data_IF_560801817314
#
_entry.id   IF_560801817314
#
_cell.length_a   1.000
_cell.length_b   1.000
_cell.length_c   1.000
_cell.angle_alpha   90.00
_cell.angle_beta   90.00
_cell.angle_gamma   90.00
#
_symmetry.space_group_name_H-M   'P 1'
#
loop_
_entity.id
_entity.type
_entity.pdbx_description
1 polymer ?
#
# COMPACT_ATOMS: atom_id res chain seq x y z
N UNK A 1 -25.69 5.66 -1.24
CA UNK A 1 -26.48 6.57 -2.08
C UNK A 1 -25.32 8.39 -2.78
N UNK A 2 -24.93 8.29 -1.75
CA UNK A 2 -24.16 10.14 -1.48
C UNK A 2 -22.54 9.76 -2.80
N UNK A 3 -22.19 8.64 -1.86
CA UNK A 3 -20.62 8.05 -2.97
C UNK A 3 -21.10 8.14 -4.28
N UNK A 4 -22.22 7.58 -4.73
CA UNK A 4 -22.56 7.37 -5.96
C UNK A 4 -22.92 8.55 -7.00
N UNK A 5 -23.31 10.17 -6.14
CA UNK A 5 -23.91 10.77 -7.12
C UNK A 5 -22.95 11.98 -7.05
N UNK A 6 -21.47 11.73 -6.86
CA UNK A 6 -20.09 12.72 -6.54
C UNK A 6 -20.50 14.18 -6.15
N UNK A 7 -21.37 14.02 -5.27
CA UNK A 7 -21.61 15.58 -5.01
C UNK A 7 -21.38 15.98 -3.64
N UNK A 8 -20.09 15.67 -3.62
CA UNK A 8 -18.77 16.16 -1.86
C UNK A 8 -19.14 17.64 -1.46
N UNK A 9 -19.57 18.27 -2.16
CA UNK A 9 -20.25 19.47 -1.63
C UNK A 9 -21.07 19.53 -0.34
N UNK A 10 -22.47 18.80 -1.18
CA UNK A 10 -23.52 18.31 -0.40
C UNK A 10 -23.68 17.72 1.06
N UNK A 11 -22.46 16.50 0.53
CA UNK A 11 -21.98 15.51 1.63
C UNK A 11 -21.58 16.08 3.08
N UNK A 12 -20.24 17.30 2.69
CA UNK A 12 -19.66 17.95 3.04
C UNK A 12 -20.90 19.17 4.25
N UNK A 13 -21.39 19.93 3.05
CA UNK A 13 -22.27 20.64 4.43
C UNK A 13 -23.56 19.98 4.89
N UNK A 14 -24.07 19.09 4.71
CA UNK A 14 -25.03 17.47 5.57
C UNK A 14 -23.92 17.25 6.57
N UNK A 15 -22.49 17.32 7.13
CA UNK A 15 -22.02 16.80 7.80
C UNK A 15 -21.55 17.67 8.53
N UNK A 16 -21.50 19.55 8.54
CA UNK A 16 -21.25 20.75 9.34
C UNK A 16 -22.29 20.35 10.29
N UNK A 17 -23.54 20.19 9.78
CA UNK A 17 -24.53 20.10 10.51
C UNK A 17 -24.76 18.97 11.61
N UNK A 18 -23.83 19.30 12.41
CA UNK A 18 -23.15 18.35 13.69
C UNK A 18 -24.22 18.04 14.62
N UNK A 19 -25.49 18.38 14.46
CA UNK A 19 -26.69 18.00 15.47
C UNK A 19 -27.41 16.74 14.46
N UNK A 20 -27.88 16.77 13.37
CA UNK A 20 -28.59 16.17 12.68
C UNK A 20 -27.62 14.28 12.06
N UNK A 21 -26.43 14.37 12.49
CA UNK A 21 -25.99 13.32 11.84
C UNK A 21 -24.75 12.76 13.04
N UNK A 22 -25.08 13.41 14.25
CA UNK A 22 -23.81 12.55 15.50
C UNK A 22 -24.05 10.92 15.70
N UNK A 23 -25.48 10.64 15.53
CA UNK A 23 -26.01 9.53 15.04
C UNK A 23 -25.21 8.72 14.22
N UNK A 24 -25.42 8.87 13.23
CA UNK A 24 -24.81 8.06 11.64
C UNK A 24 -23.33 8.27 11.82
N UNK A 25 -22.67 9.20 12.40
CA UNK A 25 -21.22 8.81 12.48
C UNK A 25 -20.82 7.70 13.27
N UNK A 26 -21.77 7.15 14.50
CA UNK A 26 -21.07 5.95 15.28
C UNK A 26 -20.74 4.89 14.37
N UNK A 27 -21.65 4.77 13.13
CA UNK A 27 -21.16 3.55 12.69
C UNK A 27 -19.79 3.72 11.83
N UNK A 28 -18.39 2.74 12.10
CA UNK A 28 -17.23 3.30 11.45
C UNK A 28 -17.32 3.25 10.22
N UNK A 29 -18.24 2.29 9.31
CA UNK A 29 -18.37 2.40 7.73
C UNK A 29 -19.04 3.99 7.34
N UNK A 30 -19.74 4.36 7.98
CA UNK A 30 -19.77 6.06 7.95
C UNK A 30 -18.93 7.11 8.19
N UNK A 31 -17.89 6.36 8.64
CA UNK A 31 -16.76 7.56 8.72
C UNK A 31 -15.84 7.01 7.97
N UNK A 32 -15.39 6.02 7.36
CA UNK A 32 -14.34 6.07 6.29
C UNK A 32 -15.34 6.24 5.18
N UNK A 33 -17.06 6.10 4.62
CA UNK A 33 -17.54 7.17 3.68
C UNK A 33 -17.55 8.70 3.80
N UNK A 34 -17.24 9.23 4.73
CA UNK A 34 -17.07 10.67 5.05
C UNK A 34 -15.59 11.11 4.42
N UNK A 35 -14.62 10.26 5.82
CA UNK A 35 -12.92 10.37 5.12
C UNK A 35 -12.87 10.38 4.02
N UNK A 36 -13.47 9.51 2.81
CA UNK A 36 -13.35 8.79 1.66
C UNK A 36 -13.97 10.46 0.84
N UNK A 37 -15.09 11.32 1.35
CA UNK A 37 -15.39 12.35 0.57
C UNK A 37 -14.63 13.71 0.44
N UNK A 38 -14.18 13.55 1.58
CA UNK A 38 -13.39 14.75 1.92
C UNK A 38 -11.68 14.46 1.74
N UNK A 39 -11.15 13.11 1.33
CA UNK A 39 -10.14 13.13 0.48
C UNK A 39 -10.58 13.27 -0.95
N UNK A 40 -11.96 13.18 -1.82
CA UNK A 40 -12.11 13.38 -2.70
C UNK A 40 -11.95 14.94 -3.23
N UNK A 41 -12.33 15.50 -2.11
CA UNK A 41 -12.74 16.97 -1.89
C UNK A 41 -11.20 17.90 -1.47
N UNK A 42 -10.49 17.10 -1.42
CA UNK A 42 -8.95 17.98 -1.52
C UNK A 42 -8.83 17.96 0.27
N UNK A 43 -9.61 17.43 0.90
CA UNK A 43 -9.69 17.90 1.64
C UNK A 43 -8.84 17.31 3.14
N UNK A 44 -7.34 17.39 2.68
CA UNK A 44 -6.48 16.33 3.18
C UNK A 44 -5.99 16.07 4.84
N UNK A 45 -6.33 17.53 5.02
CA UNK A 45 -6.15 17.83 6.71
C UNK A 45 -7.22 17.49 7.14
N UNK A 46 -8.41 17.37 6.89
CA UNK A 46 -9.74 17.33 7.49
C UNK A 46 -9.69 15.95 7.46
N UNK A 47 -9.41 15.00 6.91
CA UNK A 47 -8.99 13.40 6.55
C UNK A 47 -8.42 13.22 7.68
N UNK A 48 -7.27 13.37 7.59
CA UNK A 48 -6.02 13.38 9.11
C UNK A 48 -6.82 13.79 10.42
N UNK A 49 -7.39 14.54 10.72
CA UNK A 49 -8.14 15.34 11.74
C UNK A 49 -8.82 14.30 12.07
N UNK A 50 -10.05 13.73 11.42
CA UNK A 50 -11.27 12.92 11.70
C UNK A 50 -10.32 11.50 12.12
N UNK A 51 -9.45 10.85 11.36
CA UNK A 51 -8.60 9.64 11.81
C UNK A 51 -8.55 10.14 13.10
N UNK A 52 -7.88 11.56 13.74
CA UNK A 52 -7.08 11.56 14.80
C UNK A 52 -8.32 11.22 16.33
N UNK A 53 -9.63 12.33 15.89
CA UNK A 53 -10.57 11.94 16.48
C UNK A 53 -11.06 10.29 16.59
N UNK A 54 -11.19 9.68 15.78
CA UNK A 54 -11.15 8.54 16.06
C UNK A 54 -10.38 7.59 16.64
N UNK A 55 -9.40 7.62 16.31
CA UNK A 55 -7.94 7.09 17.20
C UNK A 55 -8.63 7.69 18.91
N UNK A 56 -8.53 8.83 19.11
CA UNK A 56 -8.62 9.11 20.52
C UNK A 56 -9.89 8.91 21.03
N UNK A 57 -10.78 8.14 20.76
CA UNK A 57 -12.15 8.06 20.88
C UNK A 57 -11.77 6.84 22.12
N UNK A 58 -12.54 6.35 23.35
CA UNK A 58 -12.06 5.92 23.94
C UNK A 58 -13.47 4.44 23.60
N UNK A 59 -14.82 5.01 22.73
CA UNK A 59 -15.25 4.10 22.12
C UNK A 59 -14.71 2.57 21.05
N UNK A 60 -13.62 3.15 20.19
CA UNK A 60 -13.22 2.41 18.90
C UNK A 60 -11.67 2.39 19.68
N UNK A 61 -11.01 2.52 20.63
CA UNK A 61 -9.88 1.63 21.28
C UNK A 61 -9.10 0.59 20.93
N UNK A 62 -10.18 -0.01 20.83
CA UNK A 62 -10.01 -1.43 20.54
C UNK A 62 -10.18 -2.06 19.06
N UNK A 63 -11.18 -1.26 18.36
CA UNK A 63 -10.89 -1.78 17.29
C UNK A 63 -10.12 -1.24 16.07
N UNK A 64 -9.90 -2.20 14.91
CA UNK A 64 -9.05 -2.26 14.23
C UNK A 64 -9.53 -0.84 12.79
N UNK A 65 -8.72 0.10 12.97
CA UNK A 65 -9.23 1.27 12.33
C UNK A 65 -8.76 1.19 10.65
N UNK A 66 -7.47 0.05 10.12
CA UNK A 66 -7.47 0.13 9.31
C UNK A 66 -7.43 0.39 7.59
N UNK A 67 -8.94 1.12 7.61
CA UNK A 67 -9.08 1.57 6.56
C UNK A 67 -8.88 3.11 6.49
N UNK A 68 -9.50 3.45 7.87
CA UNK A 68 -9.26 5.18 8.35
C UNK A 68 -7.67 5.32 8.31
N UNK A 69 -7.19 4.96 8.83
CA UNK A 69 -5.43 5.04 8.73
C UNK A 69 -5.20 4.71 7.45
N UNK A 70 -5.39 3.84 6.34
CA UNK A 70 -4.81 3.64 5.03
C UNK A 70 -5.34 5.21 4.33
N UNK A 71 -6.56 6.05 4.60
CA UNK A 71 -7.35 7.01 4.25
C UNK A 71 -6.56 8.74 4.54
N UNK A 72 -6.11 8.27 6.02
CA UNK A 72 -5.07 9.39 6.24
C UNK A 72 -3.69 9.13 6.20
N UNK A 73 -3.15 8.26 6.28
CA UNK A 73 -1.88 8.18 5.33
C UNK A 73 -1.99 8.45 3.58
N UNK A 74 -3.06 8.08 2.83
CA UNK A 74 -3.44 8.51 1.56
C UNK A 74 -3.17 10.06 1.36
N UNK A 75 -3.76 10.70 2.96
CA UNK A 75 -3.94 12.24 2.61
C UNK A 75 -2.43 12.67 2.85
N UNK A 76 -1.99 11.92 4.21
CA UNK A 76 -0.21 12.78 4.51
C UNK A 76 0.63 12.79 3.30
N UNK A 77 0.38 11.33 2.56
CA UNK A 77 1.13 11.10 1.02
C UNK A 77 0.56 12.07 0.13
N UNK A 78 -0.25 13.10 -0.09
CA UNK A 78 -0.72 13.69 -0.96
C UNK A 78 -0.40 15.17 -0.65
N UNK A 79 -0.28 15.22 1.11
CA UNK A 79 -0.02 16.79 1.38
C UNK A 79 1.33 16.95 1.41
N UNK A 80 2.52 15.79 0.92
CA UNK A 80 3.39 15.77 1.04
C UNK A 80 4.70 17.06 1.22
N UNK A 81 4.59 16.71 2.20
CA UNK A 81 5.21 17.87 3.26
C UNK A 81 6.33 17.18 4.38
N UNK A 82 7.04 17.85 4.83
CA UNK A 82 7.85 17.00 6.47
C UNK A 82 6.71 16.92 7.17
N UNK A 83 6.23 17.91 7.65
CA UNK A 83 4.57 17.38 8.89
C UNK A 83 4.23 16.66 8.49
N UNK A 84 4.10 16.11 7.15
CA UNK A 84 2.77 15.26 6.92
C UNK A 84 3.59 13.98 6.93
N UNK A 85 5.19 13.90 6.59
CA UNK A 85 6.39 12.57 7.07
C UNK A 85 6.09 12.58 8.80
N UNK A 86 6.22 13.64 9.16
CA UNK A 86 6.79 13.46 11.05
C UNK A 86 4.98 12.49 11.62
N UNK A 87 4.30 13.17 10.69
CA UNK A 87 3.35 12.48 11.35
C UNK A 87 2.74 11.02 10.84
N UNK A 88 3.36 10.72 9.41
CA UNK A 88 3.01 9.66 9.11
C UNK A 88 4.22 8.36 9.86
N UNK A 89 5.31 8.90 10.18
CA UNK A 89 6.24 8.04 11.42
C UNK A 89 5.51 7.70 12.58
N UNK A 90 4.71 8.86 13.20
CA UNK A 90 4.56 8.80 14.09
C UNK A 90 3.15 7.95 14.19
N UNK A 91 2.39 7.73 13.32
CA UNK A 91 1.29 6.77 13.06
C UNK A 91 1.55 5.43 12.82
N UNK A 92 2.81 5.28 11.96
CA UNK A 92 3.33 4.16 11.63
C UNK A 92 3.70 3.19 13.26
N UNK A 93 4.95 4.10 14.06
CA UNK A 93 5.14 3.82 15.21
C UNK A 93 4.81 3.39 16.05
N UNK A 94 3.07 4.17 16.12
CA UNK A 94 2.11 4.00 17.44
C UNK A 94 1.36 2.97 17.61
N UNK A 95 1.08 2.30 15.64
CA UNK A 95 0.02 1.23 15.68
C UNK A 95 1.20 0.20 15.82
N UNK A 96 2.50 0.31 15.32
CA UNK A 96 3.75 -1.26 15.14
C UNK A 96 4.21 -1.17 16.93
N UNK A 97 3.82 0.04 17.79
CA UNK A 97 4.24 -0.73 19.11
C UNK A 97 2.88 -0.96 19.95
N UNK A 98 1.57 -0.83 19.30
CA UNK A 98 -0.11 -1.19 19.89
C UNK A 98 -0.41 -2.56 18.92
N UNK A 99 0.24 -3.57 19.78
CA UNK A 99 0.32 -5.27 19.69
C UNK A 99 -0.73 -5.92 18.58
N UNK A 100 -2.38 -5.08 19.14
CA UNK A 100 -3.11 -4.98 18.61
C UNK A 100 -3.85 -4.94 17.11
N UNK A 101 -2.88 -3.76 16.88
CA UNK A 101 -3.19 -3.19 15.38
C UNK A 101 -2.14 -3.30 14.37
N UNK A 102 -2.80 -4.43 12.99
CA UNK A 102 -2.14 -4.66 12.28
C UNK A 102 -2.35 -3.09 10.82
N UNK A 103 -1.05 -2.69 10.46
CA UNK A 103 -0.74 -1.74 9.62
C UNK A 103 -1.64 -2.76 8.00
N UNK A 104 -2.37 -1.83 7.13
CA UNK A 104 -2.32 -2.31 6.21
C UNK A 104 -1.11 -2.36 5.05
N UNK A 105 -1.11 -3.28 4.34
CA UNK A 105 -0.02 -3.09 3.44
C UNK A 105 0.39 -1.55 2.58
N UNK A 106 -0.85 -1.22 1.70
CA UNK A 106 -1.22 0.38 1.09
C UNK A 106 -0.94 1.29 2.38
N UNK A 107 -1.21 1.08 3.69
CA UNK A 107 -0.85 2.32 4.62
C UNK A 107 1.14 1.89 4.64
N UNK A 108 1.53 0.83 4.68
CA UNK A 108 3.18 1.19 4.99
C UNK A 108 3.36 2.02 3.34
N UNK A 109 2.62 1.33 2.05
CA UNK A 109 3.32 1.68 0.94
C UNK A 109 2.91 3.51 0.50
N UNK A 110 1.61 3.84 1.02
CA UNK A 110 1.87 5.75 1.22
C UNK A 110 3.04 6.13 2.11
N UNK A 111 3.18 5.43 3.32
CA UNK A 111 4.43 6.28 4.52
C UNK A 111 5.92 5.85 3.42
N UNK A 112 5.59 5.03 3.06
CA UNK A 112 7.32 5.00 2.83
C UNK A 112 7.31 5.56 1.19
N UNK A 113 6.30 5.77 0.24
CA UNK A 113 6.29 6.47 -1.04
C UNK A 113 6.32 8.10 -0.23
N UNK A 114 6.17 8.21 0.76
CA UNK A 114 6.44 10.06 1.62
C UNK A 114 7.23 9.88 2.08
N UNK A 115 7.88 9.38 2.21
CA UNK A 115 9.92 9.20 2.83
C UNK A 115 10.32 9.23 1.28
N UNK A 116 10.51 8.46 0.40
CA UNK A 116 10.92 8.60 -0.66
C UNK A 116 10.94 9.93 -1.43
N UNK A 117 9.55 10.49 -1.42
CA UNK A 117 9.04 11.97 -2.06
C UNK A 117 10.18 12.90 -1.08
N UNK A 118 10.56 12.69 0.21
CA UNK A 118 11.27 13.51 1.18
C UNK A 118 12.77 12.99 0.95
N UNK A 119 12.89 12.23 0.01
CA UNK A 119 14.57 12.10 -0.44
C UNK A 119 15.18 11.43 1.31
N UNK A 120 14.45 10.42 1.74
CA UNK A 120 14.29 9.59 2.83
C UNK A 120 14.69 7.98 2.55
N UNK A 121 15.04 7.44 1.82
CA UNK A 121 15.04 6.01 1.58
C UNK A 121 15.50 4.93 2.47
N UNK A 122 15.93 5.26 3.64
CA UNK A 122 16.59 4.66 4.78
C UNK A 122 15.12 4.58 5.31
N UNK A 123 14.43 5.84 6.44
CA UNK A 123 13.07 5.56 6.82
C UNK A 123 12.22 4.83 5.92
N UNK A 124 12.04 5.16 4.54
CA UNK A 124 11.16 3.87 3.65
C UNK A 124 11.61 2.84 3.86
N UNK A 125 12.60 1.91 3.60
CA UNK A 125 12.75 0.53 4.02
C UNK A 125 12.94 0.66 5.38
N UNK A 126 12.93 1.10 6.67
CA UNK A 126 12.80 1.03 7.86
C UNK A 126 11.15 0.11 7.75
N UNK A 127 9.74 1.46 7.29
CA UNK A 127 8.93 1.54 7.57
C UNK A 127 8.14 0.29 6.22
N UNK A 128 9.02 -0.47 5.57
CA UNK A 128 8.03 -1.59 4.70
C UNK A 128 9.13 -2.74 4.92
N UNK A 129 9.95 -2.70 5.83
CA UNK A 129 10.45 -3.90 7.19
C UNK A 129 9.75 -4.21 8.17
N UNK A 130 8.73 -3.46 8.73
CA UNK A 130 7.43 -3.29 8.92
C UNK A 130 6.26 -4.70 8.71
N UNK A 131 6.46 -5.53 7.67
CA UNK A 131 5.67 -6.07 6.67
C UNK A 131 5.50 -7.61 7.38
N UNK A 132 4.38 -7.92 7.47
CA UNK A 132 4.32 -9.41 7.97
C UNK A 132 4.59 -10.55 6.27
N UNK A 133 5.44 -11.39 7.24
CA UNK A 133 5.77 -12.66 5.62
C UNK A 133 4.72 -13.03 4.56
N UNK A 134 3.21 -12.66 5.04
CA UNK A 134 2.66 -12.83 4.11
C UNK A 134 2.24 -11.47 3.23
N UNK A 135 2.90 -10.50 3.32
CA UNK A 135 2.91 -9.35 2.17
C UNK A 135 4.07 -9.82 1.20
N UNK A 136 4.44 -10.50 1.34
CA UNK A 136 5.96 -10.41 0.12
C UNK A 136 5.25 -10.50 -1.37
N UNK A 137 3.71 -10.68 -1.68
CA UNK A 137 2.64 -10.90 -2.65
C UNK A 137 2.26 -9.70 -3.26
N UNK A 138 2.56 -8.46 -2.62
CA UNK A 138 1.98 -7.02 -3.06
C UNK A 138 3.69 -6.45 -3.56
N UNK A 139 3.42 -6.36 -5.10
CA UNK A 139 3.75 -5.34 -5.96
C UNK A 139 4.61 -4.33 -5.59
N UNK A 140 3.10 -3.50 -4.84
CA UNK A 140 3.52 -2.05 -4.47
C UNK A 140 5.00 -1.67 -3.49
N UNK A 141 4.69 -2.86 -2.67
CA UNK A 141 5.86 -2.69 -1.28
C UNK A 141 6.97 -3.28 -1.80
N UNK A 142 7.36 -4.24 -2.70
CA UNK A 142 8.66 -4.85 -3.26
C UNK A 142 8.92 -3.82 -4.47
N UNK A 143 8.30 -2.68 -5.10
CA UNK A 143 8.80 -2.21 -5.68
C UNK A 143 9.30 -0.89 -4.99
N UNK A 144 8.51 -0.30 -3.83
CA UNK A 144 8.93 0.59 -3.55
C UNK A 144 10.40 0.12 -2.25
N UNK A 145 10.47 -1.15 -2.00
CA UNK A 145 11.79 -1.01 -1.72
C UNK A 145 13.31 -1.26 -2.46
N UNK A 146 12.65 -1.96 -3.69
CA UNK A 146 13.78 -2.36 -4.61
C UNK A 146 14.18 -0.38 -5.49
N UNK A 147 13.09 0.83 -5.22
CA UNK A 147 13.48 2.00 -5.28
C UNK A 147 14.31 2.46 -3.91
N UNK A 148 13.95 1.82 -3.13
CA UNK A 148 14.41 2.59 -1.86
C UNK A 148 16.10 2.08 -2.09
N UNK A 149 16.04 0.65 -1.83
CA UNK A 149 17.63 0.15 -1.64
C UNK A 149 18.64 0.73 -3.27
N UNK A 150 17.81 1.01 -4.34
CA UNK A 150 18.73 1.35 -5.63
C UNK A 150 19.23 3.24 -5.04
N UNK A 151 18.24 4.10 -4.42
CA UNK A 151 18.97 5.26 -3.82
C UNK A 151 19.89 5.42 -2.62
N UNK A 152 20.10 3.94 -1.84
CA UNK A 152 21.24 3.39 -1.12
C UNK A 152 22.41 2.86 -1.93
N UNK A 153 22.22 2.94 -3.00
CA UNK A 153 23.19 2.10 -3.87
C UNK A 153 23.90 0.87 -3.48
N UNK A 154 22.72 0.35 -2.76
CA UNK A 154 22.59 -1.13 -2.07
C UNK A 154 22.28 -2.32 -3.32
N UNK A 155 23.17 -2.32 -4.18
CA UNK A 155 23.14 -3.31 -5.23
C UNK A 155 23.06 -4.32 -5.10
N UNK A 156 23.81 -5.45 -4.56
CA UNK A 156 23.27 -6.37 -4.23
C UNK A 156 22.25 -7.12 -3.91
N UNK A 157 21.50 -6.13 -2.90
CA UNK A 157 20.26 -6.38 -2.74
C UNK A 157 19.02 -5.91 -3.41
N UNK A 158 19.14 -5.08 -4.19
CA UNK A 158 18.55 -4.35 -4.52
C UNK A 158 18.15 -5.37 -5.99
N UNK A 159 19.28 -6.34 -6.79
CA UNK A 159 19.24 -7.42 -7.40
C UNK A 159 18.78 -8.56 -7.20
N UNK A 160 19.15 -8.97 -5.98
CA UNK A 160 18.80 -10.60 -5.33
C UNK A 160 16.81 -10.07 -5.29
N UNK A 161 16.27 -8.62 -4.70
CA UNK A 161 15.27 -8.57 -4.20
C UNK A 161 14.41 -8.69 -6.38
N UNK A 162 14.86 -8.41 -6.92
CA UNK A 162 14.43 -8.09 -8.79
C UNK A 162 14.33 -9.20 -8.74
N UNK A 163 15.48 -10.12 -9.02
CA UNK A 163 15.08 -12.01 -9.17
C UNK A 163 13.91 -12.47 -8.48
N UNK A 164 13.90 -12.45 -7.40
CA UNK A 164 12.79 -12.79 -6.35
C UNK A 164 11.16 -12.67 -7.15
N UNK A 165 11.53 -11.11 -7.60
CA UNK A 165 10.14 -10.38 -7.85
C UNK A 165 10.14 -11.10 -9.34
N UNK A 166 11.07 -10.98 -10.34
CA UNK A 166 10.65 -11.74 -11.58
C UNK A 166 10.60 -13.40 -11.13
N UNK A 167 11.30 -14.28 -10.46
CA UNK A 167 10.89 -15.38 -10.39
C UNK A 167 9.36 -16.00 -10.13
N UNK A 168 8.77 -14.81 -8.89
CA UNK A 168 7.08 -15.24 -8.51
C UNK A 168 6.21 -14.11 -9.60
N UNK A 169 6.93 -13.66 -10.62
CA UNK A 169 6.32 -13.03 -11.55
C UNK A 169 5.86 -14.60 -12.59
N UNK A 170 6.84 -15.15 -13.29
CA UNK A 170 6.75 -16.16 -14.41
C UNK A 170 6.14 -17.42 -13.80
N UNK A 171 6.01 -17.70 -12.43
CA UNK A 171 5.23 -18.71 -11.64
C UNK A 171 3.20 -18.46 -11.27
N UNK A 172 3.06 -17.41 -11.94
CA UNK A 172 1.88 -16.81 -11.38
C UNK A 172 0.85 -17.45 -12.72
N UNK A 173 0.18 -18.45 -13.04
CA UNK A 173 -0.10 -18.83 -14.25
C UNK A 173 -1.62 -19.01 -14.23
N UNK A 174 -2.54 -17.63 -13.45
CA UNK A 174 -3.79 -16.61 -13.96
C UNK A 174 -3.44 -15.82 -13.92
N UNK A 175 -2.51 -15.08 -13.50
CA UNK A 175 -1.92 -13.53 -13.84
C UNK A 175 -0.72 -12.97 -13.96
N UNK A 176 0.75 -12.95 -14.43
CA UNK A 176 1.69 -12.63 -13.80
C UNK A 176 1.60 -11.33 -13.59
N UNK A 177 2.48 -11.04 -12.02
CA UNK A 177 2.25 -9.43 -11.84
C UNK A 177 3.30 -8.49 -12.49
N UNK A 178 3.54 -7.63 -12.63
CA UNK A 178 4.39 -7.06 -13.96
C UNK A 178 4.73 -6.21 -13.02
N UNK A 179 6.23 -5.64 -13.09
CA UNK A 179 6.89 -5.06 -12.77
C UNK A 179 6.86 -3.62 -12.58
N UNK A 180 6.83 -2.71 -11.97
CA UNK A 180 6.53 -1.15 -12.11
C UNK A 180 8.15 -0.48 -12.85
N UNK A 181 7.81 0.07 -13.90
CA UNK A 181 8.86 0.75 -14.76
C UNK A 181 9.61 1.55 -13.78
N UNK A 182 9.34 2.47 -12.82
CA UNK A 182 9.89 3.30 -11.87
C UNK A 182 11.00 1.93 -11.20
N UNK A 183 10.68 1.19 -10.82
CA UNK A 183 11.94 -0.23 -10.10
C UNK A 183 13.43 -0.54 -11.01
N UNK A 184 12.59 -0.59 -12.52
CA UNK A 184 13.91 -0.71 -13.61
C UNK A 184 14.89 0.39 -13.72
N UNK A 185 13.89 1.83 -13.99
CA UNK A 185 14.27 2.91 -14.00
C UNK A 185 15.20 3.38 -12.91
N UNK A 186 15.02 2.96 -11.43
CA UNK A 186 15.65 3.03 -10.37
C UNK A 186 17.02 2.24 -10.45
N UNK A 187 16.80 0.92 -10.91
CA UNK A 187 17.77 0.12 -11.10
C UNK A 187 18.81 0.23 -11.71
N UNK A 188 18.38 1.38 -13.45
CA UNK A 188 19.55 1.09 -14.42
C UNK A 188 20.32 2.19 -14.08
N UNK A 189 19.60 3.40 -13.49
CA UNK A 189 20.00 4.45 -12.49
C UNK A 189 21.54 4.03 -12.00
N UNK A 190 20.89 3.52 -10.60
CA UNK A 190 22.27 2.74 -9.62
C UNK A 190 23.08 1.80 -10.60
N UNK A 191 22.75 0.89 -11.43
CA UNK A 191 23.70 -0.04 -12.00
C UNK A 191 24.82 0.88 -13.36
N UNK A 192 24.39 2.11 -13.53
CA UNK A 192 24.86 2.83 -14.55
C UNK A 192 26.31 3.35 -13.31
N UNK A 193 25.85 4.05 -12.27
CA UNK A 193 26.52 4.49 -11.38
C UNK A 193 27.74 3.55 -10.89
N UNK A 194 27.37 1.99 -10.71
CA UNK A 194 28.33 1.13 -10.64
C UNK A 194 29.02 0.50 -11.33
N UNK A 195 30.51 0.50 -10.94
CA UNK A 195 31.51 0.35 -12.19
C UNK A 195 31.75 -1.52 -12.42
N UNK A 196 31.18 -2.16 -12.10
CA UNK A 196 31.02 -3.62 -11.96
C UNK A 196 30.40 -4.16 -13.30
N UNK A 197 31.11 -4.50 -14.26
CA UNK A 197 30.67 -4.49 -15.71
C UNK A 197 29.85 -6.63 -15.08
N UNK A 198 29.91 -6.99 -14.53
CA UNK A 198 29.23 -8.54 -14.55
C UNK A 198 27.63 -7.65 -13.74
N UNK A 199 27.53 -7.15 -12.95
CA UNK A 199 26.41 -6.49 -12.55
C UNK A 199 25.89 -5.96 -13.95
N UNK A 200 26.51 -4.93 -14.62
CA UNK A 200 25.71 -3.89 -15.57
C UNK A 200 24.97 -5.50 -16.61
N UNK A 201 25.99 -6.57 -16.87
CA UNK A 201 25.57 -7.34 -17.95
C UNK A 201 24.38 -8.34 -17.20
N UNK A 202 24.22 -8.70 -16.07
CA UNK A 202 23.54 -9.69 -15.56
C UNK A 202 21.64 -8.63 -15.37
N UNK A 203 21.44 -7.19 -14.81
CA UNK A 203 20.66 -6.68 -15.11
C UNK A 203 20.65 -6.09 -16.25
N UNK A 204 21.16 -5.94 -17.70
CA UNK A 204 20.61 -5.78 -18.92
C UNK A 204 20.00 -7.01 -19.11
N UNK A 205 20.67 -8.29 -19.43
CA UNK A 205 19.73 -9.34 -19.67
C UNK A 205 18.40 -10.06 -18.89
N UNK A 206 18.42 -9.59 -17.71
CA UNK A 206 17.12 -9.46 -16.71
C UNK A 206 16.51 -8.83 -17.33
N UNK A 207 16.66 -7.62 -17.98
CA UNK A 207 15.80 -5.95 -18.07
C UNK A 207 15.07 -6.67 -19.55
N UNK A 208 15.81 -7.73 -20.69
CA UNK A 208 15.68 -7.52 -22.04
C UNK A 208 14.98 -8.72 -21.69
N UNK A 209 15.47 -9.86 -20.89
CA UNK A 209 13.93 -10.86 -20.46
C UNK A 209 12.48 -10.58 -19.99
N UNK A 210 12.45 -9.56 -18.93
CA UNK A 210 11.54 -8.54 -18.39
C UNK A 210 10.45 -7.70 -19.71
N UNK A 211 10.92 -7.50 -20.70
CA UNK A 211 10.56 -6.47 -21.70
C UNK A 211 9.74 -7.78 -22.55
N UNK A 212 10.84 -8.94 -22.84
CA UNK A 212 10.08 -9.73 -23.74
C UNK A 212 9.21 -10.63 -23.44
N UNK A 213 9.27 -10.58 -22.39
CA UNK A 213 7.68 -11.56 -21.40
C UNK A 213 6.55 -10.57 -20.76
N UNK A 214 6.81 -9.21 -21.16
CA UNK A 214 5.88 -8.47 -21.25
C UNK A 214 5.69 -8.13 -19.95
N UNK A 215 6.56 -8.63 -19.01
CA UNK A 215 6.22 -8.70 -17.39
C UNK A 215 6.65 -6.86 -17.00
N UNK A 216 6.95 -6.23 -17.74
CA UNK A 216 7.01 -4.36 -17.10
C UNK A 216 5.44 -3.59 -17.46
N UNK A 217 5.39 -2.97 -16.14
CA UNK A 217 4.24 -2.59 -16.67
C UNK A 217 3.91 -1.53 -17.32
N UNK A 218 2.96 -0.37 -18.52
CA UNK A 218 3.04 0.90 -18.70
C UNK A 218 2.57 1.95 -17.52
N UNK A 219 2.19 1.88 -16.24
CA UNK A 219 2.24 2.80 -15.27
C UNK A 219 3.11 3.05 -14.53
N UNK A 220 3.25 4.24 -13.87
CA UNK A 220 4.26 4.29 -12.86
C UNK A 220 3.30 3.76 -11.50
N UNK A 221 5.01 3.53 -10.15
CA UNK A 221 3.91 3.05 -9.30
C UNK A 221 3.59 3.91 -8.37
N UNK A 222 3.86 5.55 -8.53
CA UNK A 222 3.16 6.70 -7.64
C UNK A 222 2.01 6.92 -8.09
N UNK A 223 1.47 6.62 -9.44
CA UNK A 223 0.49 6.78 -9.89
C UNK A 223 -0.67 6.04 -9.63
N UNK A 224 -0.26 4.76 -9.52
CA UNK A 224 -0.91 3.22 -9.10
C UNK A 224 -1.41 3.21 -7.70
N UNK A 225 -0.51 3.95 -6.70
CA UNK A 225 -0.55 3.90 -5.27
C UNK A 225 -1.97 4.68 -5.01
N UNK A 226 -2.04 5.87 -6.14
CA UNK A 226 -3.86 6.62 -6.01
C UNK A 226 -4.88 6.39 -6.63
N UNK A 227 -4.26 5.05 -7.35
CA UNK A 227 -5.58 4.24 -8.17
C UNK A 227 -6.60 4.03 -7.02
N UNK A 228 -8.14 4.27 -7.60
CA UNK A 228 -9.30 4.22 -6.64
C UNK A 228 -9.23 2.43 -6.09
N UNK A 229 -9.43 2.52 -4.88
CA UNK A 229 -9.67 0.68 -4.74
C UNK A 229 -10.97 0.36 -5.17
N UNK A 230 -10.66 0.18 -6.37
CA UNK A 230 -11.95 0.05 -6.84
C UNK A 230 -11.94 -1.83 -6.96
N UNK A 231 -13.13 -2.61 -6.15
CA UNK A 231 -13.21 -3.76 -5.70
C UNK A 231 -12.09 -4.69 -5.90
N UNK A 232 -10.99 -4.93 -5.93
CA UNK A 232 -10.42 -6.16 -5.31
C UNK A 232 -11.10 -7.18 -4.45
N UNK A 233 -12.89 -7.44 -5.09
CA UNK A 233 -13.62 -8.22 -4.45
C UNK A 233 -13.00 -9.50 -5.21
N UNK A 234 -12.41 -10.62 -4.09
CA UNK A 234 -12.23 -11.89 -4.86
C UNK A 234 -13.35 -12.51 -5.47
N UNK A 235 -13.51 -12.58 -7.00
CA UNK A 235 -14.58 -13.67 -7.82
C UNK A 235 -15.45 -14.29 -6.58
N UNK A 236 -16.04 -14.75 -6.27
CA UNK A 236 -17.23 -15.43 -5.07
C UNK A 236 -16.09 -17.18 -5.58
N UNK A 237 -16.35 -17.45 -6.77
CA UNK A 237 -15.39 -18.69 -6.75
C UNK A 237 -14.08 -19.12 -6.35
N UNK A 238 -13.39 -17.58 -5.83
CA UNK A 238 -12.39 -17.90 -4.76
C UNK A 238 -12.49 -18.11 -3.49
N UNK A 239 -13.60 -17.75 -3.21
CA UNK A 239 -14.07 -18.09 -2.12
C UNK A 239 -14.67 -19.84 -1.45
N UNK A 240 -15.37 -20.31 -2.59
CA UNK A 240 -16.04 -21.40 -2.98
C UNK A 240 -14.43 -22.28 -3.37
N UNK A 241 -13.41 -21.81 -3.55
CA UNK A 241 -12.40 -22.71 -3.75
C UNK A 241 -11.62 -22.85 -2.31
N UNK A 242 -11.64 -21.96 -1.60
CA UNK A 242 -10.85 -21.59 -0.63
C UNK A 242 -11.45 -22.61 0.47
N UNK A 243 -13.12 -22.27 0.15
CA UNK A 243 -13.82 -23.50 1.29
C UNK A 243 -14.04 -25.13 0.90
N UNK A 244 -13.53 -24.98 -0.29
CA UNK A 244 -13.77 -26.62 -0.91
C UNK A 244 -12.33 -27.30 0.04
N UNK A 245 -11.43 -26.48 -0.41
CA UNK A 245 -9.76 -27.21 -0.10
C UNK A 245 -9.31 -27.41 1.46
N UNK A 246 -10.15 -26.19 2.65
CA UNK A 246 -10.37 -26.58 3.73
C UNK A 246 -11.29 -27.96 4.09
N UNK A 247 -12.81 -28.25 3.21
CA UNK A 247 -13.20 -29.54 3.59
C UNK A 247 -12.48 -30.54 3.11
N UNK A 248 -11.53 -30.63 1.87
CA UNK A 248 -10.96 -31.78 1.74
C UNK A 248 -10.10 -31.62 2.68
N UNK A 249 -9.49 -31.13 3.05
CA UNK A 249 -7.97 -31.63 4.52
C UNK A 249 -9.01 -32.18 5.55
N UNK A 250 -9.66 -31.60 6.09
CA UNK A 250 -10.76 -32.16 7.31
C UNK A 250 -11.35 -33.58 7.10
N UNK A 251 -11.20 -34.18 5.93
CA UNK A 251 -11.90 -35.48 5.57
C UNK A 251 -10.81 -36.22 5.72
N UNK A 252 -9.53 -36.13 5.42
CA UNK A 252 -8.70 -36.71 5.11
C UNK A 252 -7.29 -37.20 6.55
N UNK A 253 -7.80 -36.33 7.46
CA UNK A 253 -7.61 -36.72 8.90
C UNK A 253 -8.18 -37.55 9.16
N UNK A 254 -9.61 -38.23 9.18
CA UNK A 254 -10.54 -39.15 9.86
C UNK A 254 -10.56 -40.61 9.48
N UNK A 255 -9.49 -40.96 8.49
CA UNK A 255 -9.35 -42.15 8.25
C UNK A 255 -7.83 -42.77 8.36
N UNK A 256 -7.82 -42.90 9.21
CA UNK A 256 -6.09 -43.45 9.88
C UNK A 256 -7.01 -43.88 11.84
#
# INVERSE_FOLDING_TARGET
>A
MLHHSKKADIAFKLMEDRKGMRNLLFHLTAVVIYMDLLYEGEKYEQVVKCYEELDRSQKYKHLPLRNHMTLAMAALYKMNSQQALEKATELVQATYHNSKRITSPRTRAYAAALALNQNNPDLALEILKLSVESDFVQSLNTALKIIALSRLDQVDAAMELLDKYHVQTSISYDKPSKIFPDCIEALSEMVDRNDDPQIKQTFTDTKMDLEKAQLINNVSIFDKLCDTILNSRPDNEHIQNLQDKRGRQVRDHHRY
#
